data_IF_170024944257
#
_entry.id   IF_170024944257
#
_cell.length_a   1.000
_cell.length_b   1.000
_cell.length_c   1.000
_cell.angle_alpha   90.00
_cell.angle_beta   90.00
_cell.angle_gamma   90.00
#
_symmetry.space_group_name_H-M   'P 1'
#
loop_
_entity.id
_entity.type
_entity.pdbx_description
1 polymer ?
#
# COMPACT_ATOMS: atom_id res chain seq x y z
N UNK A 1 -2.72 28.87 23.92
CA UNK A 1 -1.99 28.64 22.98
C UNK A 1 -2.36 26.73 23.27
N UNK A 2 -2.78 26.62 24.07
CA UNK A 2 -2.58 25.18 24.36
C UNK A 2 -4.28 24.52 23.43
N UNK A 3 -5.16 25.61 23.51
CA UNK A 3 -6.29 24.95 22.99
C UNK A 3 -6.35 24.87 21.25
N UNK A 4 -5.43 25.84 20.95
CA UNK A 4 -5.13 25.91 19.64
C UNK A 4 -4.36 24.56 18.67
N UNK A 5 -3.54 24.08 19.48
CA UNK A 5 -2.83 22.71 19.06
C UNK A 5 -4.01 21.65 19.58
N UNK A 6 -4.47 21.33 20.58
CA UNK A 6 -5.38 20.39 20.48
C UNK A 6 -6.44 20.15 20.06
N UNK A 7 -7.23 21.09 19.24
CA UNK A 7 -7.81 21.37 18.10
C UNK A 7 -6.94 20.90 16.55
N UNK A 8 -5.87 21.33 16.32
CA UNK A 8 -5.39 21.08 15.06
C UNK A 8 -4.61 19.45 15.55
N UNK A 9 -4.40 18.58 16.46
CA UNK A 9 -4.17 17.66 16.51
C UNK A 9 -5.43 16.83 16.56
N UNK A 10 -6.75 16.77 16.87
CA UNK A 10 -8.05 16.59 16.47
C UNK A 10 -8.53 16.62 15.33
N UNK A 11 -7.97 17.84 14.43
CA UNK A 11 -8.53 18.02 13.30
C UNK A 11 -7.78 16.79 12.22
N UNK A 12 -6.61 16.52 12.42
CA UNK A 12 -5.53 15.98 11.98
C UNK A 12 -5.93 14.47 11.85
N UNK A 13 -6.22 13.78 13.67
CA UNK A 13 -6.67 12.19 13.34
C UNK A 13 -8.02 12.18 12.67
N UNK A 14 -8.75 13.27 12.80
CA UNK A 14 -10.08 13.35 12.20
C UNK A 14 -10.26 12.78 10.31
N UNK A 15 -9.15 13.88 9.99
CA UNK A 15 -8.85 13.72 8.87
C UNK A 15 -8.23 12.29 8.34
N UNK A 16 -6.99 12.03 9.12
CA UNK A 16 -6.27 10.86 8.61
C UNK A 16 -7.01 9.57 8.57
N UNK A 17 -8.18 9.93 9.73
CA UNK A 17 -9.31 8.21 10.22
C UNK A 17 -10.33 8.32 9.09
N UNK A 18 -10.43 9.64 8.41
CA UNK A 18 -11.31 9.26 7.56
C UNK A 18 -10.82 8.88 6.07
N UNK A 19 -9.64 9.61 5.28
CA UNK A 19 -9.04 8.89 4.54
C UNK A 19 -8.87 7.38 4.45
N UNK A 20 -8.86 6.57 6.20
CA UNK A 20 -8.11 5.65 6.25
C UNK A 20 -9.70 4.94 6.07
N UNK A 21 -10.60 5.34 6.25
CA UNK A 21 -12.20 4.46 6.32
C UNK A 21 -12.40 4.38 4.66
N UNK A 22 -11.87 5.64 3.80
CA UNK A 22 -12.12 5.42 2.56
C UNK A 22 -11.74 4.40 2.27
N UNK A 23 -9.98 3.59 2.43
CA UNK A 23 -8.98 2.79 2.61
C UNK A 23 -9.65 1.46 2.12
N UNK A 24 -10.82 1.12 3.72
CA UNK A 24 -11.63 0.10 4.56
C UNK A 24 -12.63 0.09 3.29
N UNK A 25 -13.43 0.81 2.59
CA UNK A 25 -14.31 1.06 2.02
C UNK A 25 -13.79 -0.25 0.94
N UNK A 26 -12.55 -0.73 0.06
CA UNK A 26 -12.42 -1.69 -0.74
C UNK A 26 -12.55 -3.02 -0.07
N UNK A 27 -11.85 -3.09 1.26
CA UNK A 27 -11.88 -4.75 1.54
C UNK A 27 -13.62 -4.85 2.33
N UNK A 28 -14.04 -3.70 2.71
CA UNK A 28 -15.47 -3.97 2.99
C UNK A 28 -16.75 -4.57 1.98
N UNK A 29 -16.51 -4.04 1.07
CA UNK A 29 -16.98 -4.07 -0.19
C UNK A 29 -16.95 -4.81 -1.20
N UNK A 30 -15.78 -6.06 -0.68
CA UNK A 30 -15.04 -6.95 -1.49
C UNK A 30 -16.25 -8.10 -0.45
N UNK A 31 -16.08 -8.07 0.98
CA UNK A 31 -16.67 -8.60 1.78
C UNK A 31 -18.25 -8.79 1.57
N UNK A 32 -19.09 -7.51 1.77
CA UNK A 32 -19.89 -7.18 1.57
C UNK A 32 -20.98 -7.94 0.27
N UNK A 33 -20.27 -8.14 -1.23
CA UNK A 33 -20.14 -8.22 -2.84
C UNK A 33 -20.31 -9.91 -1.95
N UNK A 34 -19.25 -10.37 -1.54
CA UNK A 34 -18.48 -11.96 -1.62
C UNK A 34 -18.28 -12.32 -2.59
N UNK A 35 -17.34 -11.14 -2.78
CA UNK A 35 -16.43 -11.51 -3.92
C UNK A 35 -14.98 -12.42 -3.52
N UNK A 36 -14.94 -13.31 -3.97
CA UNK A 36 -13.56 -14.22 -4.18
C UNK A 36 -12.99 -13.99 -5.61
N UNK A 37 -11.95 -13.91 -4.95
CA UNK A 37 -10.32 -14.22 -6.26
C UNK A 37 -10.74 -15.98 -6.81
N UNK A 38 -10.82 -16.14 -8.04
CA UNK A 38 -10.32 -17.90 -8.05
C UNK A 38 -9.72 -17.81 -9.37
N UNK A 39 -8.97 -18.94 -9.93
CA UNK A 39 -8.28 -18.65 -10.78
C UNK A 39 -8.43 -19.06 -12.24
N UNK A 40 -9.65 -19.03 -12.21
CA UNK A 40 -10.93 -18.90 -13.52
C UNK A 40 -10.88 -18.05 -14.00
N UNK A 41 -10.29 -16.51 -13.60
CA UNK A 41 -10.73 -15.52 -13.87
C UNK A 41 -9.59 -15.19 -15.04
N UNK A 42 -10.32 -14.35 -16.27
CA UNK A 42 -9.44 -14.10 -17.45
C UNK A 42 -9.48 -12.74 -17.28
N UNK A 43 -7.64 -12.70 -17.82
CA UNK A 43 -7.33 -10.92 -16.99
C UNK A 43 -7.40 -10.53 -18.66
N UNK A 44 -8.19 -9.13 -18.82
CA UNK A 44 -8.35 -8.58 -20.26
C UNK A 44 -7.12 -7.47 -19.91
N UNK A 45 -6.75 -7.28 -21.58
CA UNK A 45 -5.75 -6.34 -22.06
C UNK A 45 -5.95 -5.27 -21.61
N UNK A 46 -7.28 -4.54 -21.15
CA UNK A 46 -7.46 -3.31 -20.22
C UNK A 46 -7.01 -3.18 -18.99
N UNK A 47 -6.00 -4.66 -18.47
CA UNK A 47 -6.23 -4.37 -16.82
C UNK A 47 -4.25 -4.24 -16.72
N UNK A 48 -3.58 -4.37 -17.98
CA UNK A 48 -2.32 -4.38 -18.04
C UNK A 48 -1.95 -2.86 -17.39
N UNK A 49 -2.46 -1.87 -17.25
CA UNK A 49 -2.40 -0.58 -16.45
C UNK A 49 -2.43 -0.82 -15.09
N UNK A 50 -3.44 -1.94 -14.80
CA UNK A 50 -3.58 -2.07 -13.29
C UNK A 50 -1.88 -3.16 -12.79
N UNK A 51 -1.62 -3.58 -13.43
CA UNK A 51 -0.39 -4.50 -12.86
C UNK A 51 0.80 -3.23 -13.44
N UNK A 52 0.83 -2.12 -14.16
CA UNK A 52 2.41 -1.34 -14.12
C UNK A 52 1.71 -0.60 -12.63
N UNK A 53 0.59 -0.30 -12.42
CA UNK A 53 0.43 0.64 -10.93
C UNK A 53 1.15 -0.42 -9.89
N UNK A 54 0.74 -1.67 -9.99
CA UNK A 54 1.00 -2.63 -9.01
C UNK A 54 2.94 -2.82 -8.61
N UNK A 55 3.19 -2.80 -10.31
CA UNK A 55 4.76 -2.34 -10.30
C UNK A 55 5.40 -0.90 -9.29
N UNK A 56 4.51 -0.28 -9.61
CA UNK A 56 4.53 1.19 -8.87
C UNK A 56 5.11 1.12 -7.51
N UNK A 57 4.91 -0.18 -6.74
CA UNK A 57 4.95 0.00 -5.51
C UNK A 57 6.00 -1.57 -5.23
N UNK A 58 6.35 -2.48 -6.47
CA UNK A 58 7.35 -2.63 -6.11
C UNK A 58 8.87 -2.59 -6.86
N UNK A 59 9.87 -3.27 -5.86
CA UNK A 59 11.27 -2.96 -6.29
C UNK A 59 11.28 -3.21 -7.57
N UNK A 60 12.37 -2.98 -8.82
CA UNK A 60 13.04 -1.59 -8.38
C UNK A 60 12.41 0.17 -8.22
N UNK A 61 11.03 -0.31 -9.14
CA UNK A 61 9.94 0.79 -9.50
C UNK A 61 9.26 1.72 -8.38
N UNK A 62 9.60 0.91 -7.27
CA UNK A 62 9.14 1.82 -5.47
C UNK A 62 10.01 2.54 -5.27
N UNK A 63 11.59 2.61 -5.50
CA UNK A 63 12.08 3.48 -5.28
C UNK A 63 12.05 4.63 -6.25
N UNK A 64 11.73 4.75 -7.46
CA UNK A 64 11.22 5.36 -8.31
C UNK A 64 10.16 6.75 -8.13
N UNK A 65 9.11 5.66 -7.81
CA UNK A 65 7.75 6.26 -6.84
C UNK A 65 8.15 7.42 -5.77
N UNK A 66 9.14 6.67 -5.03
CA UNK A 66 9.44 7.34 -3.89
C UNK A 66 9.83 8.60 -4.22
N UNK A 67 10.47 8.97 -4.87
CA UNK A 67 11.63 9.96 -5.57
C UNK A 67 10.42 10.77 -6.36
N UNK A 68 9.31 10.10 -7.18
CA UNK A 68 8.62 11.21 -7.76
C UNK A 68 7.50 11.86 -6.86
N UNK A 69 7.11 11.04 -5.76
CA UNK A 69 6.25 11.14 -5.13
C UNK A 69 6.78 12.65 -3.63
N UNK A 70 7.86 12.21 -3.13
CA UNK A 70 8.94 13.46 -2.64
C UNK A 70 8.76 14.91 -3.76
N UNK A 71 9.06 14.72 -4.62
CA UNK A 71 9.10 15.65 -6.00
C UNK A 71 7.25 16.52 -6.04
N UNK A 72 6.75 16.16 -6.33
CA UNK A 72 5.17 15.92 -5.88
C UNK A 72 4.49 16.54 -4.94
N UNK A 73 5.17 16.74 -3.79
CA UNK A 73 4.60 17.18 -2.24
C UNK A 73 5.79 18.69 -2.24
N UNK A 74 6.51 18.86 -3.35
CA UNK A 74 7.25 20.41 -2.97
C UNK A 74 5.90 21.41 -2.91
N UNK A 75 4.86 21.25 -3.82
CA UNK A 75 4.22 22.24 -3.64
C UNK A 75 3.62 22.71 -2.39
N UNK A 76 3.37 21.60 -1.67
CA UNK A 76 2.47 21.54 0.08
C UNK A 76 3.65 22.58 0.62
N UNK A 77 4.56 22.74 0.68
CA UNK A 77 5.84 23.19 1.68
C UNK A 77 5.94 24.64 1.56
N UNK A 78 5.85 25.37 2.40
CA UNK A 78 6.23 26.97 2.11
C UNK A 78 8.32 27.47 1.77
N UNK A 79 8.92 26.43 2.01
CA UNK A 79 10.31 26.53 2.27
C UNK A 79 11.53 25.16 1.78
N UNK A 80 12.22 25.29 1.49
CA UNK A 80 13.38 24.59 1.15
C UNK A 80 13.67 23.45 2.41
N UNK A 81 13.68 23.68 3.47
CA UNK A 81 14.32 23.37 4.34
C UNK A 81 12.77 22.71 5.42
N UNK A 82 11.83 23.06 5.09
CA UNK A 82 10.52 21.97 5.38
C UNK A 82 10.41 20.83 4.06
N UNK A 83 10.51 21.39 3.00
CA UNK A 83 10.38 20.24 2.31
C UNK A 83 11.07 19.19 2.55
N UNK A 84 13.11 19.61 2.92
CA UNK A 84 14.00 18.61 3.08
C UNK A 84 13.17 17.16 4.55
N UNK A 85 13.39 18.26 5.39
CA UNK A 85 12.66 17.80 6.84
C UNK A 85 11.18 16.78 6.13
N UNK A 86 10.61 16.68 5.33
CA UNK A 86 9.25 16.58 4.74
C UNK A 86 10.32 15.11 4.07
N UNK A 87 10.75 15.15 3.30
CA UNK A 87 11.16 14.26 2.59
C UNK A 87 12.16 13.14 3.91
N UNK A 88 12.92 13.82 4.75
CA UNK A 88 13.09 12.72 5.80
C UNK A 88 12.58 11.81 6.46
N UNK A 89 11.16 12.73 6.90
CA UNK A 89 10.06 11.75 7.41
C UNK A 89 9.75 11.24 6.90
N UNK A 90 9.07 11.25 5.36
CA UNK A 90 8.96 10.39 4.16
C UNK A 90 9.82 9.06 4.38
N UNK A 91 10.94 9.02 4.03
CA UNK A 91 11.84 8.14 4.36
C UNK A 91 11.64 7.01 5.33
N UNK A 92 11.79 7.51 6.32
CA UNK A 92 11.52 7.16 7.98
C UNK A 92 10.09 6.43 7.57
N UNK A 93 9.02 6.85 7.44
CA UNK A 93 7.97 6.37 7.25
C UNK A 93 8.14 4.97 6.50
N UNK A 94 8.72 5.35 5.29
CA UNK A 94 9.39 4.17 4.40
C UNK A 94 9.56 2.82 4.69
N UNK A 95 10.85 3.25 5.87
CA UNK A 95 11.68 2.80 6.26
C UNK A 95 10.51 1.75 7.85
N UNK A 96 10.25 2.66 7.96
CA UNK A 96 9.76 1.95 9.49
C UNK A 96 8.52 0.92 8.68
N UNK A 97 7.94 1.17 8.24
CA UNK A 97 6.77 0.40 7.46
C UNK A 97 6.70 -0.75 6.87
N UNK A 98 8.26 -0.69 5.51
CA UNK A 98 8.66 -1.92 5.50
C UNK A 98 9.48 -2.98 6.46
N UNK A 99 9.91 -2.18 7.83
CA UNK A 99 10.43 -3.00 8.74
C UNK A 99 9.14 -3.76 9.73
N UNK A 100 8.08 -2.95 9.86
CA UNK A 100 7.20 -3.87 10.72
C UNK A 100 6.45 -4.89 9.51
N UNK A 101 6.30 -4.82 8.40
CA UNK A 101 5.97 -5.61 7.03
C UNK A 101 6.95 -7.02 7.51
N UNK A 102 8.10 -6.57 7.30
CA UNK A 102 9.42 -7.75 7.26
C UNK A 102 9.23 -8.78 8.62
N UNK A 103 9.15 -8.00 9.81
CA UNK A 103 8.65 -8.60 10.59
C UNK A 103 7.42 -9.69 11.01
N UNK A 104 5.95 -8.90 10.57
CA UNK A 104 5.12 -9.69 10.61
C UNK A 104 5.09 -10.98 9.99
N UNK A 105 6.04 -10.95 8.55
CA UNK A 105 5.76 -11.73 7.74
C UNK A 105 6.48 -12.86 7.98
N UNK A 106 7.39 -13.21 8.80
CA UNK A 106 8.03 -13.91 9.68
C UNK A 106 7.20 -14.49 11.20
N UNK A 107 6.11 -14.17 11.30
CA UNK A 107 5.18 -14.62 12.18
C UNK A 107 3.97 -14.66 11.95
N UNK A 108 3.44 -15.23 10.38
CA UNK A 108 2.35 -15.76 10.11
C UNK A 108 2.76 -16.38 8.61
N UNK A 109 1.59 -17.05 8.56
CA UNK A 109 2.05 -18.60 7.46
C UNK A 109 1.14 -18.65 6.80
N UNK A 110 0.12 -17.56 6.66
CA UNK A 110 -0.99 -17.53 5.40
C UNK A 110 -1.03 -17.82 3.76
N UNK A 111 -1.54 -18.76 3.67
CA UNK A 111 -1.12 -18.81 1.89
C UNK A 111 -1.71 -17.90 1.43
N UNK A 112 -1.06 -17.18 0.29
CA UNK A 112 -1.57 -16.85 -1.16
C UNK A 112 -3.22 -17.40 -1.62
N UNK A 113 -3.89 -15.92 -2.39
CA UNK A 113 -4.96 -16.85 -3.01
C UNK A 113 -4.29 -17.81 -4.00
N UNK A 114 -3.57 -17.31 -4.75
CA UNK A 114 -3.48 -18.23 -6.03
C UNK A 114 -2.38 -19.34 -6.12
N UNK A 115 -1.84 -19.31 -4.80
CA UNK A 115 -0.89 -20.54 -4.23
C UNK A 115 -1.60 -21.47 -3.89
N UNK A 116 -3.16 -21.17 -3.17
CA UNK A 116 -3.65 -22.17 -2.71
C UNK A 116 -4.39 -22.90 -3.92
N UNK A 117 -4.97 -21.56 -4.68
CA UNK A 117 -5.67 -22.39 -6.39
C UNK A 117 -4.43 -23.35 -6.95
N UNK A 118 -3.01 -22.72 -6.71
CA UNK A 118 -2.11 -23.92 -7.90
C UNK A 118 -2.12 -25.18 -6.89
N UNK A 119 -1.84 -25.48 -5.75
CA UNK A 119 -1.90 -26.29 -4.99
C UNK A 119 -3.12 -27.50 -5.05
N UNK A 120 -4.40 -26.90 -5.03
CA UNK A 120 -5.54 -27.98 -5.29
C UNK A 120 -5.67 -28.39 -6.89
N UNK A 121 -4.87 -27.48 -7.58
CA UNK A 121 -4.93 -28.43 -9.34
C UNK A 121 -3.92 -29.30 -9.08
N UNK A 122 -2.80 -29.21 -8.40
CA UNK A 122 -1.79 -30.15 -8.91
C UNK A 122 -1.89 -31.22 -8.00
N UNK A 123 -2.79 -30.80 -6.70
CA UNK A 123 -3.02 -32.24 -5.90
C UNK A 123 -2.16 -32.49 -4.77
N UNK A 124 -1.72 -31.21 -4.64
CA UNK A 124 -0.16 -30.53 -3.48
C UNK A 124 -0.90 -29.54 -2.53
N UNK A 125 -0.45 -29.34 -1.32
CA UNK A 125 -0.67 -29.15 0.03
C UNK A 125 -0.06 -27.59 -0.41
N UNK A 126 -0.59 -27.47 0.39
CA UNK A 126 0.28 -25.28 1.09
C UNK A 126 1.32 -25.65 1.49
N UNK A 127 1.28 -26.44 2.56
CA UNK A 127 2.20 -27.02 3.52
C UNK A 127 3.63 -26.98 2.94
N UNK A 128 3.46 -28.29 1.66
CA UNK A 128 4.35 -28.79 1.50
C UNK A 128 5.08 -27.78 -0.05
N UNK A 129 4.09 -26.76 -0.39
CA UNK A 129 4.52 -25.72 -1.15
C UNK A 129 5.03 -24.98 -0.04
N UNK A 130 5.25 -24.28 0.79
CA UNK A 130 5.41 -23.37 2.05
C UNK A 130 6.94 -24.51 2.80
N UNK A 131 7.02 -25.27 2.43
CA UNK A 131 8.38 -26.35 2.78
C UNK A 131 9.31 -25.97 1.80
N UNK A 132 9.23 -25.86 0.45
CA UNK A 132 10.56 -25.58 -0.54
C UNK A 132 11.03 -24.11 0.02
N UNK A 133 12.18 -23.86 -0.58
CA UNK A 133 12.96 -23.01 -0.83
C UNK A 133 11.69 -21.65 -1.71
N UNK A 134 12.44 -20.59 -1.80
CA UNK A 134 11.84 -19.64 -2.49
C UNK A 134 11.79 -19.60 -4.05
N UNK A 135 12.74 -19.81 -4.45
CA UNK A 135 13.68 -20.52 -5.79
C UNK A 135 12.56 -21.85 -6.25
N UNK A 136 12.45 -22.65 -5.81
CA UNK A 136 11.75 -23.92 -6.04
C UNK A 136 9.86 -23.65 -5.91
N UNK A 137 10.13 -22.48 -5.05
CA UNK A 137 8.27 -22.47 -5.26
C UNK A 137 7.91 -21.43 -6.47
N UNK A 138 8.95 -20.60 -6.66
CA UNK A 138 8.50 -19.55 -8.04
C UNK A 138 8.37 -20.67 -9.41
N UNK A 139 9.99 -21.69 -9.37
CA UNK A 139 9.52 -22.76 -10.58
C UNK A 139 8.34 -23.41 -10.43
N UNK A 140 7.65 -23.88 -9.33
CA UNK A 140 5.73 -24.68 -9.18
C UNK A 140 5.46 -23.76 -9.91
N UNK A 141 5.37 -22.24 -9.64
CA UNK A 141 4.16 -21.80 -10.15
C UNK A 141 4.41 -21.19 -11.77
N UNK A 142 5.49 -21.13 -12.27
CA UNK A 142 6.32 -20.88 -13.50
C UNK A 142 6.03 -22.10 -14.75
N UNK A 143 6.21 -23.31 -13.94
CA UNK A 143 5.57 -24.72 -14.48
C UNK A 143 3.88 -24.69 -14.74
N UNK A 144 3.35 -24.35 -13.37
CA UNK A 144 2.02 -24.63 -13.45
C UNK A 144 1.43 -23.35 -14.72
N UNK A 145 1.83 -22.42 -14.49
CA UNK A 145 1.28 -20.96 -15.13
C UNK A 145 1.54 -21.39 -17.38
N UNK A 146 2.78 -22.06 -17.41
CA UNK A 146 3.36 -22.40 -18.86
C UNK A 146 1.99 -22.96 -19.44
N UNK A 147 1.15 -23.75 -18.93
CA UNK A 147 0.47 -25.08 -19.56
C UNK A 147 -0.67 -24.20 -19.70
N UNK A 148 -1.45 -22.81 -19.12
CA UNK A 148 -2.07 -21.89 -18.91
C UNK A 148 -2.36 -20.42 -19.94
N UNK A 149 -2.81 -21.03 -20.83
CA UNK A 149 -2.62 -20.01 -22.07
C UNK A 149 -3.89 -18.94 -21.58
N UNK A 150 -4.38 -18.83 -21.00
CA UNK A 150 -5.40 -17.82 -20.70
C UNK A 150 -4.85 -16.76 -19.57
N UNK A 151 -3.91 -16.81 -19.26
CA UNK A 151 -2.97 -16.31 -18.00
C UNK A 151 -1.76 -15.57 -19.07
N UNK A 152 -1.99 -14.07 -18.67
CA UNK A 152 -1.06 -13.24 -19.43
C UNK A 152 0.17 -13.19 -19.10
N UNK A 153 1.81 -13.27 -20.05
CA UNK A 153 2.72 -13.45 -19.29
C UNK A 153 2.79 -12.39 -18.50
N UNK A 154 2.80 -11.79 -18.25
CA UNK A 154 2.84 -10.26 -17.11
C UNK A 154 2.35 -10.54 -16.05
N UNK A 155 1.42 -11.40 -15.36
CA UNK A 155 0.66 -11.89 -14.47
C UNK A 155 1.53 -13.61 -14.19
N UNK A 156 2.18 -13.82 -15.24
CA UNK A 156 2.61 -14.86 -14.95
C UNK A 156 4.35 -15.17 -14.03
N UNK A 157 4.63 -13.90 -14.55
CA UNK A 157 5.89 -13.61 -14.17
C UNK A 157 6.08 -12.99 -12.51
N UNK A 158 4.34 -12.36 -12.40
CA UNK A 158 4.18 -11.73 -10.85
C UNK A 158 4.16 -12.39 -10.32
N UNK A 159 3.14 -13.61 -10.44
CA UNK A 159 3.08 -14.79 -9.41
C UNK A 159 4.76 -15.76 -8.93
N UNK A 160 5.13 -15.66 -10.23
CA UNK A 160 6.46 -16.25 -9.80
C UNK A 160 7.24 -15.40 -8.45
N UNK A 161 7.54 -14.07 -8.83
CA UNK A 161 8.35 -13.46 -8.20
C UNK A 161 7.55 -13.71 -6.77
N UNK A 162 6.31 -13.46 -6.40
CA UNK A 162 5.51 -13.18 -5.45
C UNK A 162 5.24 -14.47 -4.25
N UNK A 163 6.45 -15.25 -4.86
CA UNK A 163 5.71 -17.11 -4.40
C UNK A 163 5.91 -16.73 -2.29
N UNK A 164 5.90 -15.24 -1.92
CA UNK A 164 5.86 -15.29 -0.39
C UNK A 164 4.55 -15.63 -0.12
N UNK A 165 4.78 -15.81 1.95
CA UNK A 165 2.89 -15.62 2.38
C UNK A 165 2.15 -14.31 2.13
N UNK A 166 0.68 -14.27 2.47
CA UNK A 166 -0.33 -12.83 1.67
C UNK A 166 -0.18 -12.44 2.96
N UNK A 167 0.12 -12.54 4.37
CA UNK A 167 0.08 -11.22 5.25
C UNK A 167 1.04 -11.03 5.16
N UNK A 168 1.59 -9.45 5.60
CA UNK A 168 0.73 -8.80 5.29
C UNK A 168 1.11 -8.01 4.04
N UNK A 169 0.22 -6.78 3.64
CA UNK A 169 0.16 -6.77 1.90
C UNK A 169 1.18 -5.69 2.00
N UNK A 170 2.68 -6.02 1.57
CA UNK A 170 3.19 -4.61 1.44
C UNK A 170 2.73 -3.09 0.68
N UNK A 171 2.73 -3.53 -0.50
CA UNK A 171 1.92 -2.71 -1.36
C UNK A 171 0.91 -1.54 -0.90
N UNK A 172 -0.35 -2.66 0.11
CA UNK A 172 -1.33 -1.76 0.65
C UNK A 172 -1.04 -1.25 1.37
N UNK A 173 0.05 -1.37 2.52
CA UNK A 173 0.84 -0.85 3.50
C UNK A 173 1.94 0.73 2.95
N UNK A 174 2.43 0.53 1.84
CA UNK A 174 3.07 1.71 1.01
C UNK A 174 2.07 2.28 0.50
N UNK A 175 0.67 2.00 -0.20
CA UNK A 175 0.20 3.00 -0.81
C UNK A 175 -0.72 4.00 0.09
N UNK A 176 -1.44 3.34 1.38
CA UNK A 176 -1.89 3.55 2.66
C UNK A 176 -0.93 4.68 3.09
N UNK A 177 0.22 4.56 3.54
CA UNK A 177 1.19 5.71 4.12
C UNK A 177 1.36 6.43 3.25
N UNK A 178 1.62 6.61 1.96
CA UNK A 178 1.48 7.74 0.88
C UNK A 178 0.64 8.57 0.55
N UNK A 179 -0.52 8.20 1.25
CA UNK A 179 -1.69 8.75 1.18
C UNK A 179 -1.60 9.51 2.43
N UNK A 180 -1.67 8.83 3.50
CA UNK A 180 -1.42 9.30 5.19
C UNK A 180 -0.67 10.71 4.85
N UNK A 181 0.64 10.52 4.39
CA UNK A 181 1.65 11.31 4.04
C UNK A 181 1.05 12.83 3.56
N UNK A 182 0.32 12.23 2.60
CA UNK A 182 -0.05 14.03 1.86
C UNK A 182 -0.89 14.20 2.62
N UNK A 183 -2.35 13.95 3.41
CA UNK A 183 -3.05 14.03 3.94
C UNK A 183 -2.61 14.89 5.42
N UNK A 184 -1.55 14.21 6.00
CA UNK A 184 -0.87 14.81 7.11
C UNK A 184 0.04 16.09 6.78
N UNK A 185 0.83 15.83 5.82
CA UNK A 185 1.23 16.99 5.72
C UNK A 185 0.59 18.38 5.15
N UNK A 186 -0.64 18.10 4.33
CA UNK A 186 -1.35 19.35 3.96
C UNK A 186 -2.11 19.68 5.33
N UNK A 187 -1.98 18.75 6.38
CA UNK A 187 -3.26 19.26 7.58
C UNK A 187 -2.25 20.19 8.30
N UNK A 188 -0.95 19.79 8.55
CA UNK A 188 0.11 20.21 9.47
C UNK A 188 0.81 21.62 8.59
N UNK A 189 0.94 21.61 7.36
CA UNK A 189 0.92 22.72 6.25
C UNK A 189 -0.10 24.16 6.50
N UNK A 190 -1.33 23.48 7.09
CA UNK A 190 -2.66 23.99 6.75
C UNK A 190 -3.02 24.97 5.62
N UNK A 191 -2.33 23.82 4.32
CA UNK A 191 -2.43 24.35 2.66
C UNK A 191 -3.74 23.98 2.06
N UNK A 192 -4.37 24.61 1.66
CA UNK A 192 -5.92 24.62 1.12
C UNK A 192 -6.26 24.92 -0.50
N UNK A 193 -4.73 24.97 -0.73
CA UNK A 193 -4.53 25.24 -2.24
C UNK A 193 -5.00 24.33 -3.53
N UNK A 194 -5.42 24.46 -4.21
CA UNK A 194 -6.45 23.58 -5.25
C UNK A 194 -5.28 22.22 -5.53
N UNK A 195 -3.92 22.62 -5.97
CA UNK A 195 -2.91 21.28 -5.97
C UNK A 195 -2.63 20.38 -5.20
N UNK A 196 -3.08 21.38 -3.47
CA UNK A 196 -2.72 20.38 -2.98
C UNK A 196 -4.06 19.20 -2.78
N UNK A 197 -5.37 19.92 -2.89
CA UNK A 197 -6.45 18.81 -3.09
C UNK A 197 -6.38 18.12 -4.24
N UNK A 198 -5.76 18.21 -5.60
CA UNK A 198 -5.04 17.47 -6.44
C UNK A 198 -4.86 15.80 -6.19
N UNK A 199 -3.22 16.49 -5.62
CA UNK A 199 -2.44 16.04 -5.31
C UNK A 199 -3.29 14.56 -4.27
N UNK A 200 -4.35 14.90 -2.82
CA UNK A 200 -4.99 14.18 -1.93
C UNK A 200 -5.83 13.38 -3.43
N UNK A 201 -6.71 13.91 -4.25
CA UNK A 201 -7.43 13.16 -4.95
C UNK A 201 -6.90 12.12 -5.78
N UNK A 202 -5.35 12.36 -6.44
CA UNK A 202 -4.29 11.77 -7.08
C UNK A 202 -3.79 10.32 -5.99
N UNK A 203 -3.87 10.38 -4.98
CA UNK A 203 -3.08 9.90 -4.15
C UNK A 203 -4.12 8.95 -3.73
N UNK A 204 -5.41 9.55 -3.34
CA UNK A 204 -6.08 8.67 -2.96
C UNK A 204 -6.76 7.52 -4.07
N UNK A 205 -7.10 7.94 -5.33
CA UNK A 205 -7.06 7.16 -6.52
C UNK A 205 -6.30 5.82 -6.88
N UNK A 206 -5.13 6.26 -6.53
CA UNK A 206 -3.73 5.60 -6.90
C UNK A 206 -3.50 4.71 -5.76
N UNK A 207 -4.09 5.21 -4.34
CA UNK A 207 -4.20 4.25 -3.49
C UNK A 207 -5.41 3.15 -3.23
N UNK A 208 -6.60 3.73 -4.13
CA UNK A 208 -7.93 2.88 -4.17
C UNK A 208 -7.33 1.61 -5.17
N UNK A 209 -6.83 1.88 -6.27
CA UNK A 209 -6.48 1.09 -7.24
C UNK A 209 -5.15 -0.08 -7.14
N UNK A 210 -4.20 0.81 -6.10
CA UNK A 210 -3.51 -0.45 -5.79
C UNK A 210 -4.03 -1.62 -4.49
N UNK A 211 -4.68 -1.11 -3.68
CA UNK A 211 -5.78 -2.05 -2.88
C UNK A 211 -6.64 -3.01 -4.00
N UNK A 212 -7.29 -2.90 -5.09
CA UNK A 212 -8.09 -3.45 -5.99
C UNK A 212 -7.42 -4.54 -6.82
N UNK A 213 -5.92 -4.19 -6.84
CA UNK A 213 -5.00 -4.58 -7.74
C UNK A 213 -4.57 -6.25 -6.80
N UNK A 214 -4.29 -5.85 -5.26
CA UNK A 214 -4.16 -7.03 -4.97
C UNK A 214 -5.18 -8.10 -4.72
N UNK A 215 -6.47 -7.49 -4.86
CA UNK A 215 -7.56 -8.55 -5.09
C UNK A 215 -7.35 -9.31 -6.00
N UNK A 216 -7.49 -8.65 -7.30
CA UNK A 216 -7.55 -8.85 -8.82
C UNK A 216 -6.58 -9.96 -8.98
N UNK A 217 -5.54 -9.49 -8.63
CA UNK A 217 -4.56 -10.55 -8.86
C UNK A 217 -4.28 -11.90 -7.72
N UNK A 218 -5.24 -12.09 -7.12
CA UNK A 218 -4.78 -13.23 -5.79
C UNK A 218 -4.09 -13.33 -5.12
N UNK A 219 -3.99 -11.91 -4.90
CA UNK A 219 -2.44 -11.81 -4.13
C UNK A 219 -2.50 -11.43 -2.78
N UNK A 220 -3.59 -10.97 -2.10
CA UNK A 220 -3.90 -11.21 -0.77
C UNK A 220 -5.49 -11.35 -1.03
N UNK A 221 -5.83 -11.87 0.70
CA UNK A 221 -7.30 -11.59 0.67
C UNK A 221 -7.69 -10.44 1.36
N UNK A 222 -8.97 -10.17 1.63
CA UNK A 222 -9.14 -8.71 2.17
C UNK A 222 -9.29 -8.39 3.32
N UNK A 223 -8.83 -9.54 4.56
CA UNK A 223 -8.27 -9.23 5.53
C UNK A 223 -7.10 -8.22 5.44
N UNK A 224 -6.10 -8.84 4.55
CA UNK A 224 -4.56 -8.75 4.88
C UNK A 224 -4.82 -7.29 4.00
N UNK A 225 -5.53 -6.54 3.42
CA UNK A 225 -5.80 -5.24 2.85
C UNK A 225 -6.35 -4.31 4.42
N UNK A 226 -7.44 -5.03 5.03
CA UNK A 226 -7.69 -4.40 5.82
C UNK A 226 -6.38 -4.13 7.04
N UNK A 227 -6.26 -4.54 7.67
CA UNK A 227 -4.93 -4.94 8.80
C UNK A 227 -3.92 -4.08 8.46
N UNK A 228 -3.42 -4.06 6.85
CA UNK A 228 -2.31 -3.64 6.52
C UNK A 228 -2.71 -1.79 6.26
N UNK A 229 -4.01 -1.41 6.28
CA UNK A 229 -4.70 -0.41 6.34
C UNK A 229 -4.66 0.25 7.96
N UNK A 230 -4.64 -0.40 8.81
CA UNK A 230 -4.54 -0.35 9.92
C UNK A 230 -3.32 -0.11 10.46
N UNK A 231 -2.55 -0.68 9.97
CA UNK A 231 -0.69 -0.45 10.61
C UNK A 231 -0.60 0.80 9.84
N UNK A 232 -0.72 1.12 8.63
CA UNK A 232 -0.36 2.39 7.92
C UNK A 232 -1.22 3.70 8.60
N UNK A 233 -1.66 3.65 9.58
CA UNK A 233 -2.68 4.48 10.02
C UNK A 233 -2.09 4.42 11.37
N UNK A 234 -2.23 3.47 12.12
CA UNK A 234 -1.61 3.79 13.54
C UNK A 234 -0.38 4.42 13.36
N UNK A 235 0.68 4.09 12.70
CA UNK A 235 2.36 4.31 12.15
C UNK A 235 2.26 5.80 12.44
N UNK A 236 1.42 6.15 10.83
CA UNK A 236 0.88 7.65 10.79
C UNK A 236 0.71 8.69 11.95
N UNK A 237 -0.64 8.01 12.42
CA UNK A 237 -0.99 9.01 13.71
C UNK A 237 0.26 9.26 14.43
N UNK A 238 0.98 8.25 14.99
CA UNK A 238 2.19 8.70 15.84
C UNK A 238 2.90 9.69 15.46
N UNK A 239 3.35 9.49 13.85
CA UNK A 239 4.57 10.79 13.49
C UNK A 239 3.71 12.21 13.19
N UNK A 240 2.77 12.12 12.99
CA UNK A 240 2.11 13.12 12.80
C UNK A 240 1.43 13.88 14.02
N UNK A 241 1.27 12.96 15.19
CA UNK A 241 0.79 13.40 16.51
C UNK A 241 2.39 13.77 17.10
N UNK A 242 3.39 13.62 16.79
CA UNK A 242 4.84 13.62 17.20
C UNK A 242 5.12 15.40 16.19
N UNK A 243 4.41 14.97 15.43
CA UNK A 243 4.97 16.20 14.08
C UNK A 243 4.41 17.60 14.36
N UNK A 244 3.19 17.65 14.96
CA UNK A 244 2.04 18.56 15.46
C UNK A 244 2.52 19.28 16.68
N UNK A 245 3.09 18.47 18.07
CA UNK A 245 3.17 18.92 19.18
C UNK A 245 5.00 19.85 18.15
N UNK A 246 5.52 19.77 17.39
CA UNK A 246 6.41 20.23 16.95
C UNK A 246 5.99 21.46 16.23
N UNK A 247 7.42 22.50 16.12
CA UNK A 247 6.84 23.82 15.91
C UNK A 247 7.47 23.66 14.24
N UNK A 248 8.21 22.33 13.68
CA UNK A 248 9.14 22.23 12.78
C UNK A 248 8.22 22.79 11.02
N UNK A 249 7.04 22.78 11.55
CA UNK A 249 6.05 22.76 10.05
C UNK A 249 5.32 23.67 9.88
N UNK A 250 5.58 24.89 11.11
CA UNK A 250 4.65 26.47 11.83
C UNK A 250 4.80 26.77 9.70
N UNK A 251 3.44 27.86 9.29
CA UNK A 251 3.42 28.69 7.97
C UNK A 251 4.19 29.79 8.49
N UNK A 252 5.70 30.23 7.73
CA UNK A 252 6.05 31.17 8.38
C UNK A 252 5.53 31.97 7.97
N UNK A 253 4.88 33.61 8.49
CA UNK A 253 3.87 34.40 8.33
C UNK A 253 3.63 34.70 6.71
N UNK A 254 2.66 34.72 6.64
CA UNK A 254 1.80 35.24 5.34
C UNK A 254 1.01 36.57 6.41
#
# INVERSE_FOLDING_TARGET
>A
MAVRLSLMVINMLKRLSLYTLLLCLVPLFVWLSAWQWNGNIVFESYEHPLYWLTESGSVPYAIITCGVFALLFLPLFSNRKQWILAVAVMAFSMVITQGVKSGLKNAFSEPRPFVTYVTEQTGSSTGAFYAQDRQARAQIVEQFYQTQRNVPEWIKGHYAKEVGYSFPSGHTIFAASWLMLTVGFMQLMGNKSSRAKLLVGFMSLWAILMLVSRLRFGMHYPIDLLISIMIAWLIHLGIFQFLAKKNYFKPTGR
#
